data_IF_901061252033
#
_entry.id   IF_901061252033
#
_cell.length_a   1.000
_cell.length_b   1.000
_cell.length_c   1.000
_cell.angle_alpha   90.00
_cell.angle_beta   90.00
_cell.angle_gamma   90.00
#
_symmetry.space_group_name_H-M   'P 1'
#
loop_
_entity.id
_entity.type
_entity.pdbx_description
1 polymer ?
#
# COMPACT_ATOMS: atom_id res chain seq x y z
N UNK A 1 -95.14 6.71 0.57
CA UNK A 1 -93.99 6.51 -0.33
C UNK A 1 -93.30 7.26 -0.85
N UNK A 2 -93.35 8.55 -0.85
CA UNK A 2 -92.53 9.91 -1.33
C UNK A 2 -91.50 10.23 -0.24
N UNK A 3 -92.15 10.36 1.14
CA UNK A 3 -91.21 11.08 2.28
C UNK A 3 -89.35 10.23 2.47
N UNK A 4 -89.94 8.85 1.93
CA UNK A 4 -88.47 8.22 2.19
C UNK A 4 -87.60 8.31 1.20
N UNK A 5 -87.25 9.26 -0.40
CA UNK A 5 -87.13 9.88 -1.13
C UNK A 5 -86.67 10.85 -0.82
N UNK A 6 -86.47 11.67 -0.04
CA UNK A 6 -86.05 13.16 0.32
C UNK A 6 -85.77 12.69 1.58
N UNK A 7 -85.20 12.16 1.81
CA UNK A 7 -84.14 11.63 3.44
C UNK A 7 -84.50 12.92 4.75
N UNK A 8 -85.55 13.30 4.87
CA UNK A 8 -86.21 13.71 6.01
C UNK A 8 -86.15 13.62 7.05
N UNK A 9 -85.99 14.37 8.29
CA UNK A 9 -85.63 13.48 9.47
C UNK A 9 -87.26 12.50 10.10
N UNK A 10 -87.04 11.25 10.83
CA UNK A 10 -85.99 10.64 11.11
C UNK A 10 -85.13 9.74 10.43
N UNK A 11 -85.30 9.83 9.00
CA UNK A 11 -84.77 8.91 8.15
C UNK A 11 -83.32 9.39 7.01
N UNK A 12 -82.35 9.99 7.93
CA UNK A 12 -80.84 10.22 7.92
C UNK A 12 -80.05 8.85 7.73
N UNK A 13 -79.17 8.47 6.82
CA UNK A 13 -78.66 7.31 7.09
C UNK A 13 -77.23 8.35 6.85
N UNK A 14 -76.93 7.70 8.62
CA UNK A 14 -75.58 8.60 8.96
C UNK A 14 -74.36 7.54 8.26
N UNK A 15 -74.10 6.41 7.35
CA UNK A 15 -73.90 5.74 6.93
C UNK A 15 -73.52 5.47 5.39
N UNK A 16 -72.51 6.14 4.75
CA UNK A 16 -72.34 6.14 3.60
C UNK A 16 -71.42 5.02 3.05
N UNK A 17 -72.32 3.38 2.58
CA UNK A 17 -71.54 2.38 1.72
C UNK A 17 -71.22 2.26 0.74
N UNK A 18 -69.67 2.11 0.73
CA UNK A 18 -69.38 2.34 -0.87
C UNK A 18 -68.61 1.16 -0.92
N UNK A 19 -68.54 0.27 -2.64
CA UNK A 19 -67.87 -0.94 -2.57
C UNK A 19 -66.28 -0.12 -3.36
N UNK A 20 -66.27 1.06 -3.30
CA UNK A 20 -65.60 1.68 -4.61
C UNK A 20 -64.03 2.07 -3.66
N UNK A 21 -63.65 1.60 -2.62
CA UNK A 21 -62.14 2.03 -1.52
C UNK A 21 -60.96 1.24 -2.10
N UNK A 22 -60.26 2.63 -2.75
CA UNK A 22 -59.13 2.03 -3.32
C UNK A 22 -57.75 2.78 -2.46
N UNK A 23 -56.87 1.74 -2.00
CA UNK A 23 -55.86 2.22 -1.12
C UNK A 23 -54.52 2.45 -2.05
N UNK A 24 -54.09 3.51 -1.34
CA UNK A 24 -53.37 4.21 -1.92
C UNK A 24 -51.87 4.51 -1.28
N UNK A 25 -50.82 3.26 -1.87
CA UNK A 25 -49.66 2.90 -1.64
C UNK A 25 -48.88 4.02 -2.18
N UNK A 26 -47.50 4.01 -1.58
CA UNK A 26 -46.57 4.83 -2.17
C UNK A 26 -45.10 3.71 -2.35
N UNK A 27 -45.10 3.28 -4.08
CA UNK A 27 -44.24 2.67 -4.43
C UNK A 27 -42.80 2.99 -4.59
N UNK A 28 -41.46 2.34 -4.01
CA UNK A 28 -40.31 2.52 -4.32
C UNK A 28 -39.74 1.80 -5.15
N UNK A 29 -39.02 1.66 -5.92
CA UNK A 29 -38.11 0.95 -6.44
C UNK A 29 -36.51 0.59 -6.12
N UNK A 30 -36.41 -0.70 -5.52
CA UNK A 30 -35.09 -1.16 -4.58
C UNK A 30 -34.00 -1.67 -6.18
N UNK A 31 -33.05 -1.33 -6.47
CA UNK A 31 -32.36 -1.71 -7.16
C UNK A 31 -30.45 -1.84 -6.34
N UNK A 32 -30.31 -3.08 -7.43
CA UNK A 32 -29.07 -3.62 -6.50
C UNK A 32 -27.58 -2.29 -7.04
N UNK A 33 -26.71 -2.25 -6.30
CA UNK A 33 -25.89 -1.25 -6.43
C UNK A 33 -25.09 -1.87 -7.15
N UNK A 34 -24.87 -3.68 -7.87
CA UNK A 34 -23.76 -3.89 -8.00
C UNK A 34 -24.25 -5.10 -9.21
N UNK A 35 -23.60 -5.07 -10.36
CA UNK A 35 -24.19 -6.40 -11.47
C UNK A 35 -24.01 -7.69 -10.27
N UNK A 36 -24.91 -8.83 -11.01
CA UNK A 36 -24.55 -9.97 -10.79
C UNK A 36 -25.94 -11.05 -10.75
N UNK A 37 -25.88 -12.22 -10.91
CA UNK A 37 -27.02 -13.13 -11.05
C UNK A 37 -27.70 -13.00 -9.19
N UNK A 38 -28.52 -13.13 -9.08
CA UNK A 38 -29.34 -13.48 -7.76
C UNK A 38 -29.91 -15.10 -7.64
N UNK A 39 -29.22 -14.99 -6.91
CA UNK A 39 -28.93 -16.85 -5.99
C UNK A 39 -29.71 -17.18 -5.02
N UNK A 40 -30.70 -16.23 -4.41
CA UNK A 40 -31.46 -16.19 -3.78
C UNK A 40 -32.81 -15.06 -3.67
N UNK A 41 -33.83 -15.65 -3.24
CA UNK A 41 -35.23 -14.73 -3.79
C UNK A 41 -35.97 -14.99 -1.87
N UNK A 42 -35.75 -13.99 -0.89
CA UNK A 42 -36.23 -14.19 0.79
C UNK A 42 -37.68 -13.69 0.78
N UNK A 43 -38.06 -13.33 -0.55
CA UNK A 43 -38.90 -12.92 0.03
C UNK A 43 -39.99 -13.51 -0.60
N UNK A 44 -42.01 -13.00 -0.71
CA UNK A 44 -42.56 -13.42 -1.12
C UNK A 44 -43.74 -12.18 -2.01
N UNK A 45 -44.71 -11.83 -2.60
CA UNK A 45 -45.25 -10.93 -2.51
C UNK A 45 -46.18 -10.45 -1.60
N UNK A 46 -46.27 -9.24 -1.67
CA UNK A 46 -47.32 -8.89 -0.58
C UNK A 46 -46.44 -8.99 0.95
N UNK A 47 -45.81 -9.87 0.96
CA UNK A 47 -44.72 -10.08 2.60
C UNK A 47 -44.18 -8.82 3.32
N UNK A 48 -44.51 -8.49 4.40
CA UNK A 48 -43.82 -7.40 5.29
C UNK A 48 -42.67 -7.64 5.74
N UNK A 49 -42.14 -6.52 5.06
CA UNK A 49 -40.39 -6.51 5.25
C UNK A 49 -40.25 -5.31 6.45
N UNK A 50 -39.08 -6.02 7.34
CA UNK A 50 -38.20 -5.01 7.88
C UNK A 50 -37.29 -4.06 7.49
N UNK A 51 -36.72 -2.82 7.99
CA UNK A 51 -35.69 -2.69 7.81
C UNK A 51 -33.86 -3.30 7.97
N UNK A 52 -33.36 -3.50 6.95
CA UNK A 52 -32.30 -4.56 7.52
C UNK A 52 -32.53 -6.03 6.87
N UNK A 53 -33.41 -6.20 6.57
CA UNK A 53 -33.73 -7.88 6.26
C UNK A 53 -33.38 -7.99 4.54
N UNK A 54 -32.90 -9.19 4.32
CA UNK A 54 -31.99 -9.29 3.26
C UNK A 54 -33.25 -9.88 2.09
N UNK A 55 -33.85 -9.07 1.10
CA UNK A 55 -34.97 -9.57 0.22
C UNK A 55 -34.19 -10.47 -0.69
N UNK A 56 -32.82 -9.94 -1.58
CA UNK A 56 -32.02 -11.04 -2.28
C UNK A 56 -30.94 -10.98 -2.14
N UNK A 57 -30.88 -12.05 -2.52
CA UNK A 57 -28.72 -12.66 -2.59
C UNK A 57 -28.17 -12.33 -4.22
N UNK A 58 -27.11 -11.57 -4.54
CA UNK A 58 -26.50 -11.77 -5.55
C UNK A 58 -24.91 -12.67 -5.44
N UNK A 59 -24.73 -13.09 -6.28
CA UNK A 59 -23.60 -13.77 -6.64
C UNK A 59 -22.35 -13.14 -6.20
N UNK A 60 -21.74 -13.59 -4.76
CA UNK A 60 -20.35 -13.16 -4.90
C UNK A 60 -19.02 -13.65 -4.86
N UNK A 61 -19.12 -14.60 -5.33
CA UNK A 61 -17.90 -15.34 -5.88
C UNK A 61 -16.75 -14.52 -6.60
N UNK A 62 -17.21 -13.93 -7.75
CA UNK A 62 -16.13 -12.53 -8.61
C UNK A 62 -16.41 -11.76 -7.82
N UNK A 63 -16.81 -11.30 -6.98
CA UNK A 63 -16.31 -9.81 -5.77
C UNK A 63 -15.51 -10.52 -5.05
N UNK A 64 -15.69 -11.72 -4.43
CA UNK A 64 -14.70 -12.22 -3.26
C UNK A 64 -13.37 -12.33 -3.73
N UNK A 65 -13.66 -13.23 -5.40
CA UNK A 65 -12.02 -13.30 -6.00
C UNK A 65 -11.41 -11.95 -6.03
N UNK A 66 -12.10 -10.97 -6.91
CA UNK A 66 -11.43 -9.84 -6.70
C UNK A 66 -10.67 -8.97 -5.98
N UNK A 67 -11.40 -9.56 -4.60
CA UNK A 67 -10.66 -8.63 -3.62
C UNK A 67 -9.70 -9.89 -3.15
N UNK A 68 -9.89 -11.14 -3.32
CA UNK A 68 -8.34 -12.08 -2.84
C UNK A 68 -7.26 -12.05 -4.03
N UNK A 69 -7.36 -11.58 -5.02
CA UNK A 69 -6.34 -11.36 -5.67
C UNK A 69 -5.83 -9.63 -5.76
N UNK A 70 -6.61 -8.87 -5.14
CA UNK A 70 -6.37 -7.50 -5.10
C UNK A 70 -5.12 -7.26 -3.51
N UNK A 71 -5.86 -8.36 -2.62
CA UNK A 71 -4.98 -8.87 -1.55
C UNK A 71 -3.81 -9.38 -2.06
N UNK A 72 -3.14 -10.51 -2.46
CA UNK A 72 -2.59 -11.04 -3.30
C UNK A 72 -1.74 -10.22 -3.69
N UNK A 73 -1.68 -9.10 -4.56
CA UNK A 73 -1.24 -8.13 -5.00
C UNK A 73 -0.51 -7.26 -4.28
N UNK A 74 -1.14 -7.02 -3.26
CA UNK A 74 -1.01 -5.85 -1.87
C UNK A 74 0.54 -7.08 -1.03
N UNK A 75 0.43 -8.28 -0.85
CA UNK A 75 1.02 -8.73 -0.16
C UNK A 75 2.70 -9.15 -1.23
N UNK A 76 2.26 -9.38 -2.52
CA UNK A 76 3.73 -9.07 -2.89
C UNK A 76 4.36 -7.73 -3.19
N UNK A 77 3.77 -6.71 -3.39
CA UNK A 77 3.70 -5.70 -3.44
C UNK A 77 4.72 -5.29 -1.89
N UNK A 78 4.59 -5.53 -0.78
CA UNK A 78 4.84 -5.53 0.99
C UNK A 78 6.04 -6.29 0.58
N UNK A 79 5.84 -7.45 0.19
CA UNK A 79 7.36 -8.54 0.00
C UNK A 79 8.43 -7.95 -0.67
N UNK A 80 8.20 -7.04 -2.08
CA UNK A 80 9.07 -6.71 -3.20
C UNK A 80 9.79 -5.24 -1.89
N UNK A 81 8.70 -4.51 -1.63
CA UNK A 81 9.21 -3.34 -0.73
C UNK A 81 10.08 -3.61 0.19
N UNK A 82 9.93 -5.11 1.21
CA UNK A 82 10.76 -5.45 2.31
C UNK A 82 12.43 -6.07 1.68
N UNK A 83 12.00 -6.64 0.43
CA UNK A 83 13.07 -6.99 0.02
C UNK A 83 14.08 -5.72 -0.58
N UNK A 84 13.39 -4.55 -1.27
CA UNK A 84 14.39 -3.42 -1.59
C UNK A 84 14.60 -2.43 -0.21
N UNK A 85 13.88 -2.75 0.90
CA UNK A 85 14.59 -2.02 1.97
C UNK A 85 16.03 -2.76 2.70
N UNK A 86 16.18 -3.80 2.45
CA UNK A 86 17.29 -5.15 2.74
C UNK A 86 17.78 -5.08 1.70
N UNK A 87 17.81 -4.92 0.66
CA UNK A 87 19.02 -4.14 -0.32
C UNK A 87 20.06 -3.28 -0.29
N UNK A 88 18.73 -1.90 -0.27
CA UNK A 88 19.71 -0.73 0.68
C UNK A 88 20.66 -0.74 1.06
N UNK A 89 19.72 -1.34 2.76
CA UNK A 89 20.65 -1.75 3.83
C UNK A 89 21.76 -2.07 3.43
N UNK A 90 21.90 -3.16 2.74
CA UNK A 90 23.39 -4.42 2.47
C UNK A 90 24.33 -2.97 1.28
N UNK A 91 23.64 -1.99 0.81
CA UNK A 91 24.36 -1.45 -0.84
C UNK A 91 24.78 -0.09 0.54
N UNK A 92 24.33 0.23 1.54
CA UNK A 92 24.60 1.39 2.39
C UNK A 92 26.29 0.83 3.79
N UNK A 93 26.21 -0.55 4.67
CA UNK A 93 26.51 -1.03 4.80
C UNK A 93 28.09 -1.60 3.80
N UNK A 94 28.04 -1.74 2.35
CA UNK A 94 29.05 -1.85 1.19
C UNK A 94 29.77 -0.72 1.11
N UNK A 95 28.69 0.63 1.24
CA UNK A 95 29.47 2.06 0.95
C UNK A 95 30.59 2.03 2.48
N UNK A 96 29.72 2.31 3.54
CA UNK A 96 30.76 2.40 5.26
C UNK A 96 31.80 1.18 4.65
N UNK A 97 32.06 0.58 4.29
CA UNK A 97 33.15 -0.77 4.54
C UNK A 97 33.78 0.13 2.99
N UNK A 98 33.71 0.78 2.05
CA UNK A 98 34.01 0.92 1.09
C UNK A 98 35.19 2.71 1.95
N UNK A 99 34.20 3.12 2.17
CA UNK A 99 35.02 4.48 3.03
C UNK A 99 35.55 4.43 3.95
N UNK A 100 35.50 2.91 4.59
CA UNK A 100 36.66 2.62 5.57
C UNK A 100 37.81 2.56 5.24
N UNK A 101 37.69 1.53 3.99
CA UNK A 101 38.70 1.17 3.24
C UNK A 101 39.71 2.08 2.76
N UNK A 102 39.13 3.29 2.27
CA UNK A 102 39.78 4.34 1.56
C UNK A 102 39.75 5.22 2.34
N UNK A 103 39.58 5.26 3.86
CA UNK A 103 40.06 6.17 4.91
C UNK A 103 41.61 5.27 5.47
N UNK A 104 41.81 4.20 5.27
CA UNK A 104 43.24 2.99 5.65
C UNK A 104 43.78 3.48 4.82
N UNK A 105 43.30 3.51 3.22
CA UNK A 105 44.14 3.42 2.10
C UNK A 105 44.66 4.83 2.09
N UNK A 106 44.40 6.10 2.90
CA UNK A 106 44.71 7.22 2.41
C UNK A 106 45.58 7.58 3.60
N UNK A 107 45.65 6.96 4.96
CA UNK A 107 46.26 6.98 6.32
C UNK A 107 47.75 5.98 5.63
N UNK A 108 47.74 5.11 4.98
CA UNK A 108 48.60 4.37 4.54
C UNK A 108 49.61 5.65 4.04
N UNK A 109 49.09 5.82 2.47
CA UNK A 109 49.56 6.56 1.68
C UNK A 109 50.24 7.95 2.63
N UNK A 110 49.92 8.61 3.64
CA UNK A 110 50.39 9.42 4.31
C UNK A 110 51.30 9.36 5.01
N UNK A 111 51.51 7.97 5.54
CA UNK A 111 52.36 7.61 6.39
C UNK A 111 53.74 7.51 5.33
N UNK A 112 53.38 6.31 4.32
CA UNK A 112 54.18 6.37 3.35
C UNK A 112 55.07 7.75 2.47
N UNK A 113 54.72 8.78 3.04
CA UNK A 113 54.63 10.00 2.27
C UNK A 113 55.46 10.73 3.35
N UNK A 114 55.16 10.55 4.65
CA UNK A 114 55.98 11.35 6.21
C UNK A 114 57.13 10.10 6.28
N UNK A 115 57.15 8.91 5.74
CA UNK A 115 58.53 8.48 5.97
C UNK A 115 59.93 8.42 4.73
N UNK A 116 59.28 8.97 3.56
CA UNK A 116 59.95 9.10 2.09
C UNK A 116 60.19 10.18 2.46
N UNK A 117 59.73 11.34 3.09
CA UNK A 117 60.42 12.74 3.50
C UNK A 117 61.37 12.56 4.47
N UNK A 118 61.14 11.87 5.61
CA UNK A 118 62.21 11.88 6.77
C UNK A 118 63.58 11.07 6.12
N UNK A 119 63.30 9.44 5.10
CA UNK A 119 64.82 9.21 4.52
C UNK A 119 64.93 9.99 3.51
N UNK A 120 64.57 11.11 2.76
CA UNK A 120 65.14 12.21 1.76
C UNK A 120 66.20 13.13 2.98
N UNK A 121 65.57 13.88 4.16
CA UNK A 121 66.48 14.72 5.24
C UNK A 121 66.93 13.58 5.42
N UNK A 122 67.42 12.36 6.08
CA UNK A 122 68.67 11.67 7.00
C UNK A 122 69.93 11.48 5.47
N UNK A 123 69.30 11.10 4.48
CA UNK A 123 70.54 10.91 2.97
C UNK A 123 70.78 12.29 3.00
N UNK A 124 70.24 13.30 3.38
CA UNK A 124 71.02 14.74 3.08
C UNK A 124 71.91 15.19 4.12
N UNK A 125 71.51 14.48 5.39
CA UNK A 125 72.15 14.76 6.49
C UNK A 125 73.31 13.56 6.19
N UNK A 126 73.73 12.76 5.00
CA UNK A 126 74.72 11.71 5.48
C UNK A 126 74.74 10.79 6.35
N UNK A 127 73.12 10.81 6.85
CA UNK A 127 73.33 9.39 7.99
C UNK A 127 72.58 8.19 7.20
N UNK A 128 72.11 8.06 6.13
CA UNK A 128 71.25 7.10 5.10
C UNK A 128 72.11 7.22 3.88
N UNK A 129 72.46 5.66 3.22
CA UNK A 129 72.73 5.34 2.03
C UNK A 129 71.64 5.72 0.56
N UNK A 130 71.95 6.12 -0.33
CA UNK A 130 71.46 6.23 -1.73
C UNK A 130 70.33 5.59 -1.86
N UNK A 131 71.16 3.97 -1.46
CA UNK A 131 70.35 2.80 -2.39
C UNK A 131 69.13 2.66 -1.49
N UNK A 132 68.71 2.93 -0.11
CA UNK A 132 68.23 3.02 0.57
C UNK A 132 66.83 4.33 0.97
N UNK A 133 67.55 5.42 0.64
CA UNK A 133 66.34 6.48 -0.39
C UNK A 133 65.72 5.87 -1.42
N UNK A 134 66.10 5.25 -2.27
CA UNK A 134 65.98 4.76 -3.79
C UNK A 134 64.89 3.78 -3.93
N UNK A 135 65.35 3.19 -2.59
CA UNK A 135 63.95 1.45 -2.28
C UNK A 135 62.73 2.45 -1.77
N UNK A 136 62.86 3.56 -0.72
CA UNK A 136 61.68 3.78 -0.27
C UNK A 136 61.10 5.37 -1.43
N UNK A 137 62.09 5.50 -2.22
CA UNK A 137 61.01 5.76 -3.55
C UNK A 137 60.07 5.01 -4.37
N UNK A 138 60.63 4.04 -4.60
CA UNK A 138 60.15 3.22 -5.48
C UNK A 138 58.37 2.68 -4.80
N UNK A 139 59.14 2.46 -3.51
CA UNK A 139 57.85 1.79 -2.71
C UNK A 139 56.63 3.17 -2.80
N UNK A 140 57.39 4.43 -2.35
CA UNK A 140 56.07 5.49 -2.20
C UNK A 140 55.46 5.31 -3.56
N UNK A 141 56.06 5.22 -5.08
CA UNK A 141 55.59 5.13 -5.99
C UNK A 141 54.69 4.08 -6.17
N UNK A 142 54.70 2.87 -5.99
CA UNK A 142 54.47 1.80 -5.80
C UNK A 142 52.63 2.44 -4.95
N UNK A 143 52.65 2.78 -3.97
CA UNK A 143 51.48 2.49 -3.03
C UNK A 143 50.68 3.92 -3.66
N UNK A 144 51.09 4.98 -4.63
CA UNK A 144 50.87 5.92 -5.19
C UNK A 144 49.71 5.51 -6.27
N UNK A 145 50.06 4.48 -6.98
CA UNK A 145 49.37 3.86 -8.40
C UNK A 145 48.25 3.25 -8.15
N UNK A 146 48.03 2.46 -7.15
CA UNK A 146 47.23 1.84 -6.71
C UNK A 146 45.51 1.82 -6.72
N UNK A 147 45.23 2.94 -7.36
CA UNK A 147 43.78 3.31 -6.93
C UNK A 147 42.83 3.58 -8.83
#
# INVERSE_FOLDING_TARGET
MILYAWQLPPFTRHSQFTDNAYVRGQTTFISPQVNGYITAVNVKDFAIVQPGEVLFQIDDRIYKQRVHQAQATLAMKEAALRNNLQQRKSAEATIAKNEAALQNARAQNLKIQADLKRIQQLTADGSLSIRERDSARASAAQGGGGY
#
